data_IF_594333961960
#
_entry.id   IF_594333961960
#
_cell.length_a   1.000
_cell.length_b   1.000
_cell.length_c   1.000
_cell.angle_alpha   90.00
_cell.angle_beta   90.00
_cell.angle_gamma   90.00
#
_symmetry.space_group_name_H-M   'P 1'
#
loop_
_entity.id
_entity.type
_entity.pdbx_description
1 polymer ?
#
# COMPACT_ATOMS: atom_id res chain seq x y z
N UNK A 1 -21.66 -12.64 17.05
CA UNK A 1 -21.07 -13.42 17.62
C UNK A 1 -22.53 -14.85 17.55
N UNK A 2 -23.52 -14.95 17.32
CA UNK A 2 -24.26 -16.02 17.58
C UNK A 2 -24.43 -16.61 15.95
N UNK A 3 -23.94 -16.20 14.78
CA UNK A 3 -23.43 -16.35 13.78
C UNK A 3 -22.13 -17.11 13.53
N UNK A 4 -21.26 -16.64 14.01
CA UNK A 4 -19.78 -16.61 14.72
C UNK A 4 -20.01 -18.36 15.53
N UNK A 5 -21.05 -18.92 16.23
CA UNK A 5 -20.97 -19.91 16.93
C UNK A 5 -21.67 -20.65 15.89
N UNK A 6 -22.53 -20.62 15.60
CA UNK A 6 -23.62 -21.48 14.82
C UNK A 6 -22.34 -21.88 13.23
N UNK A 7 -21.82 -21.27 13.19
CA UNK A 7 -20.82 -21.51 12.05
C UNK A 7 -19.72 -22.94 12.48
N UNK A 8 -19.30 -22.59 13.46
CA UNK A 8 -18.53 -23.20 14.36
C UNK A 8 -18.85 -24.26 14.94
N UNK A 9 -20.74 -24.50 14.75
CA UNK A 9 -21.14 -25.80 15.22
C UNK A 9 -21.47 -26.57 13.59
N UNK A 10 -22.05 -26.19 12.56
CA UNK A 10 -21.55 -26.50 11.37
C UNK A 10 -20.43 -27.03 11.46
N UNK A 11 -19.02 -26.15 11.47
CA UNK A 11 -17.88 -27.04 11.14
C UNK A 11 -17.66 -28.17 11.85
N UNK A 12 -17.80 -27.80 13.58
CA UNK A 12 -17.78 -29.19 13.95
C UNK A 12 -18.66 -30.44 13.51
N UNK A 13 -20.06 -30.18 12.95
CA UNK A 13 -20.74 -31.19 12.65
C UNK A 13 -20.45 -32.42 11.10
N UNK A 14 -19.44 -31.41 10.48
CA UNK A 14 -19.07 -31.73 9.73
C UNK A 14 -17.90 -32.83 9.07
N UNK A 15 -18.03 -33.03 10.78
CA UNK A 15 -16.21 -33.86 11.24
C UNK A 15 -16.70 -34.85 11.58
N UNK A 16 -18.61 -34.52 12.67
CA UNK A 16 -18.71 -35.74 13.20
C UNK A 16 -18.70 -37.79 12.07
N UNK A 17 -19.07 -36.99 11.27
CA UNK A 17 -18.37 -38.28 10.17
C UNK A 17 -17.10 -38.75 9.76
N UNK A 18 -16.34 -38.29 10.09
CA UNK A 18 -14.79 -38.81 9.97
C UNK A 18 -14.16 -39.88 10.93
N UNK A 19 -13.40 -40.19 10.73
CA UNK A 19 -12.16 -41.44 11.58
C UNK A 19 -11.06 -41.40 11.77
N UNK A 20 -10.06 -41.32 12.70
CA UNK A 20 -9.32 -41.95 12.83
C UNK A 20 -8.45 -40.45 13.84
N UNK A 21 -7.08 -40.65 13.21
CA UNK A 21 -6.23 -39.25 13.58
C UNK A 21 -6.64 -37.97 13.06
N UNK A 22 -6.87 -37.81 12.08
CA UNK A 22 -7.62 -36.36 11.71
C UNK A 22 -8.58 -35.73 12.17
N UNK A 23 -9.12 -37.10 12.70
CA UNK A 23 -10.81 -36.48 13.89
C UNK A 23 -9.98 -35.81 14.93
N UNK A 24 -8.98 -36.03 15.64
CA UNK A 24 -8.48 -35.88 16.96
C UNK A 24 -7.62 -34.52 16.59
N UNK A 25 -6.73 -34.11 15.30
CA UNK A 25 -6.34 -33.25 15.66
C UNK A 25 -7.36 -32.15 15.18
N UNK A 26 -8.68 -32.47 14.15
CA UNK A 26 -9.34 -31.40 14.05
C UNK A 26 -10.20 -30.74 15.14
N UNK A 27 -10.45 -32.17 16.09
CA UNK A 27 -11.33 -31.36 17.28
C UNK A 27 -9.97 -30.87 18.37
N UNK A 28 -9.17 -30.92 18.19
CA UNK A 28 -8.12 -30.20 19.02
C UNK A 28 -8.08 -28.53 18.83
N UNK A 29 -7.67 -28.63 16.93
CA UNK A 29 -7.75 -27.52 16.80
C UNK A 29 -9.27 -26.50 16.86
N UNK A 30 -10.23 -26.73 16.68
CA UNK A 30 -11.51 -26.58 17.06
C UNK A 30 -12.24 -26.05 18.64
N UNK A 31 -11.07 -27.06 19.61
CA UNK A 31 -11.40 -26.54 20.69
C UNK A 31 -10.72 -25.36 21.67
N UNK A 32 -9.51 -25.14 21.02
CA UNK A 32 -8.78 -23.92 20.94
C UNK A 32 -9.42 -22.84 20.66
N UNK A 33 -9.65 -23.02 19.30
CA UNK A 33 -11.05 -21.52 18.48
C UNK A 33 -11.62 -21.29 19.42
N UNK A 34 -12.52 -22.26 19.76
CA UNK A 34 -13.23 -21.70 21.02
C UNK A 34 -12.78 -21.32 22.44
N UNK A 35 -11.78 -21.75 22.88
CA UNK A 35 -11.02 -21.13 23.81
C UNK A 35 -10.85 -19.99 23.87
N UNK A 36 -11.08 -19.53 22.56
CA UNK A 36 -11.13 -17.75 22.36
C UNK A 36 -12.17 -17.31 22.57
N UNK A 37 -13.09 -17.82 22.59
CA UNK A 37 -14.46 -17.05 22.31
C UNK A 37 -14.89 -15.84 23.28
N UNK A 38 -14.37 -16.51 24.42
CA UNK A 38 -14.49 -15.33 25.34
C UNK A 38 -13.65 -13.69 25.24
N UNK A 39 -12.61 -14.26 24.73
CA UNK A 39 -12.00 -12.93 24.14
C UNK A 39 -12.69 -12.49 23.13
N UNK A 40 -12.79 -12.68 22.55
CA UNK A 40 -13.24 -12.54 21.14
C UNK A 40 -15.12 -11.57 21.80
N UNK A 41 -15.89 -12.64 22.48
CA UNK A 41 -16.89 -11.63 23.22
C UNK A 41 -16.45 -10.16 23.88
N UNK A 42 -14.92 -10.12 24.14
CA UNK A 42 -14.85 -9.16 24.97
C UNK A 42 -14.84 -7.76 24.13
N UNK A 43 -15.29 -6.52 24.72
CA UNK A 43 -15.34 -5.22 23.83
C UNK A 43 -13.98 -4.76 23.58
N UNK A 44 -13.37 -5.18 24.46
CA UNK A 44 -12.03 -4.71 24.69
C UNK A 44 -10.72 -6.23 24.85
N UNK A 45 -9.23 -5.71 23.89
CA UNK A 45 -8.69 -6.88 24.67
C UNK A 45 -6.90 -5.97 24.73
N UNK A 46 -6.50 -7.01 25.49
CA UNK A 46 -5.06 -6.12 25.36
C UNK A 46 -4.41 -6.41 24.22
N UNK A 47 -2.86 -6.63 24.45
CA UNK A 47 -1.97 -6.29 23.38
C UNK A 47 -1.12 -7.70 23.23
N UNK A 48 -1.38 -8.60 24.25
CA UNK A 48 -0.86 -9.98 24.18
C UNK A 48 -2.16 -10.73 24.08
N UNK A 49 -3.41 -10.12 24.04
CA UNK A 49 -4.90 -11.32 23.86
C UNK A 49 -4.38 -11.44 21.89
N UNK A 50 -4.33 -9.88 21.74
CA UNK A 50 -4.39 -9.57 20.35
C UNK A 50 -3.30 -10.51 19.71
N UNK A 51 -2.28 -10.67 20.32
CA UNK A 51 -1.00 -11.33 19.88
C UNK A 51 -1.32 -12.82 19.76
N UNK A 52 -1.94 -13.41 20.67
CA UNK A 52 -2.55 -14.50 20.50
C UNK A 52 -3.39 -14.96 20.05
N UNK A 53 -4.36 -14.66 19.81
CA UNK A 53 -5.64 -14.62 18.47
C UNK A 53 -4.60 -14.61 16.96
N UNK A 54 -4.01 -13.81 16.53
CA UNK A 54 -3.56 -13.31 15.69
C UNK A 54 -2.56 -14.64 14.94
N UNK A 55 -1.60 -14.87 16.00
CA UNK A 55 -0.56 -16.37 16.09
C UNK A 55 -2.00 -17.12 16.01
N UNK A 56 -2.63 -17.44 16.56
CA UNK A 56 -3.68 -18.80 16.70
C UNK A 56 -4.42 -18.87 15.49
N UNK A 57 -5.09 -17.95 14.75
CA UNK A 57 -5.95 -17.88 13.23
C UNK A 57 -4.71 -17.68 12.25
N UNK A 58 -3.69 -17.42 12.61
CA UNK A 58 -2.59 -17.83 11.41
C UNK A 58 -2.48 -19.35 11.26
N UNK A 59 -2.64 -19.61 12.55
CA UNK A 59 -1.57 -21.10 12.16
C UNK A 59 -2.49 -22.20 12.33
N UNK A 60 -3.44 -21.88 13.33
CA UNK A 60 -4.76 -23.01 13.63
C UNK A 60 -5.86 -23.40 12.76
N UNK A 61 -5.91 -22.27 12.09
CA UNK A 61 -7.32 -22.57 10.99
C UNK A 61 -6.48 -22.80 9.64
N UNK A 62 -5.94 -22.61 9.18
CA UNK A 62 -5.05 -23.17 7.88
C UNK A 62 -5.14 -24.72 8.34
N UNK A 63 -4.52 -25.44 9.30
CA UNK A 63 -4.88 -26.99 9.54
C UNK A 63 -6.02 -27.60 9.23
N UNK A 64 -7.08 -26.43 9.54
CA UNK A 64 -8.73 -27.21 8.96
C UNK A 64 -9.19 -26.83 7.83
N UNK A 65 -8.48 -26.33 6.78
CA UNK A 65 -9.22 -25.95 5.97
C UNK A 65 -9.09 -27.31 4.63
N UNK A 66 -7.83 -28.08 4.53
CA UNK A 66 -8.38 -29.34 4.18
C UNK A 66 -9.18 -30.45 4.06
N UNK A 67 -9.03 -30.30 5.91
CA UNK A 67 -10.18 -31.56 6.01
C UNK A 67 -11.31 -30.99 5.55
N UNK A 68 -12.09 -30.03 6.06
CA UNK A 68 -13.31 -29.51 5.94
C UNK A 68 -13.30 -27.95 5.29
N UNK A 69 -13.05 -28.33 3.80
CA UNK A 69 -12.78 -26.53 3.09
C UNK A 69 -13.98 -25.56 3.14
N UNK A 70 -15.47 -26.07 3.15
CA UNK A 70 -16.18 -25.29 2.76
C UNK A 70 -16.60 -24.91 4.22
N UNK A 71 -17.28 -25.42 5.09
CA UNK A 71 -17.42 -25.27 6.63
C UNK A 71 -16.54 -24.32 7.30
N UNK A 72 -15.41 -24.70 7.05
CA UNK A 72 -13.81 -23.60 7.62
C UNK A 72 -13.76 -22.79 6.82
N UNK A 73 -14.29 -22.50 5.71
CA UNK A 73 -14.15 -20.91 5.13
C UNK A 73 -15.69 -19.96 5.21
N UNK A 74 -16.97 -20.88 5.90
CA UNK A 74 -17.93 -20.66 5.85
C UNK A 74 -17.59 -19.72 7.36
N UNK A 75 -16.91 -20.46 8.13
CA UNK A 75 -17.04 -20.21 9.86
C UNK A 75 -15.91 -19.22 9.47
N UNK A 76 -14.78 -18.75 8.64
CA UNK A 76 -14.05 -17.90 8.49
C UNK A 76 -14.61 -16.46 7.94
N UNK A 77 -15.54 -16.69 7.16
CA UNK A 77 -16.56 -15.25 6.49
C UNK A 77 -16.99 -14.67 7.87
N UNK A 78 -18.41 -15.67 8.54
CA UNK A 78 -18.62 -15.19 9.74
C UNK A 78 -17.95 -14.98 11.03
N UNK A 79 -17.03 -15.05 11.09
CA UNK A 79 -15.64 -14.55 12.02
C UNK A 79 -15.08 -13.04 11.56
N UNK A 80 -15.12 -13.34 10.01
CA UNK A 80 -14.28 -11.95 9.59
C UNK A 80 -15.09 -10.82 9.99
N UNK A 81 -16.55 -10.81 9.24
CA UNK A 81 -17.77 -10.11 9.21
C UNK A 81 -18.24 -9.47 10.86
N UNK A 82 -17.80 -10.50 11.84
CA UNK A 82 -17.88 -9.73 13.19
C UNK A 82 -16.96 -9.13 13.69
N UNK A 83 -15.56 -9.52 13.44
CA UNK A 83 -14.57 -8.50 13.67
C UNK A 83 -14.53 -7.56 12.66
N UNK A 84 -14.54 -7.17 11.62
CA UNK A 84 -14.95 -5.53 10.98
C UNK A 84 -16.36 -4.79 11.93
N UNK A 85 -17.34 -5.41 11.58
CA UNK A 85 -18.40 -4.78 11.86
C UNK A 85 -18.64 -4.17 13.66
N UNK A 86 -18.45 -5.42 14.47
CA UNK A 86 -18.97 -5.62 15.98
C UNK A 86 -17.43 -5.01 16.57
N UNK A 87 -15.94 -5.12 16.25
CA UNK A 87 -15.20 -4.82 16.65
C UNK A 87 -13.79 -3.62 16.11
N UNK A 88 -13.93 -4.01 14.88
CA UNK A 88 -12.91 -2.98 14.10
C UNK A 88 -13.94 -1.75 14.41
N UNK A 89 -15.19 -1.58 13.47
CA UNK A 89 -15.91 -0.05 13.60
C UNK A 89 -16.14 0.24 14.72
N UNK A 90 -16.49 -0.73 15.66
CA UNK A 90 -16.90 -0.05 17.13
C UNK A 90 -15.72 0.37 17.86
N UNK A 91 -14.64 0.20 17.76
CA UNK A 91 -13.14 0.91 17.91
C UNK A 91 -13.35 1.92 17.23
N UNK A 92 -13.07 2.19 15.88
CA UNK A 92 -13.18 3.49 15.21
C UNK A 92 -13.84 4.13 15.79
N UNK A 93 -15.09 3.95 15.82
CA UNK A 93 -16.04 5.17 16.25
C UNK A 93 -16.25 5.85 16.94
N UNK A 94 -16.16 5.10 18.34
CA UNK A 94 -15.11 4.96 20.03
C UNK A 94 -13.93 5.83 19.98
N UNK A 95 -13.32 5.82 19.21
CA UNK A 95 -11.77 6.42 18.78
C UNK A 95 -10.74 5.76 20.06
N UNK A 96 -10.99 4.48 19.77
CA UNK A 96 -10.33 3.41 20.69
C UNK A 96 -9.23 2.72 19.41
N UNK A 97 -8.23 3.63 19.27
CA UNK A 97 -6.87 3.46 17.95
C UNK A 97 -5.91 2.28 18.55
N UNK A 98 -6.20 1.68 19.76
CA UNK A 98 -5.36 0.88 19.87
C UNK A 98 -6.02 -0.46 19.49
N UNK A 99 -7.25 -0.07 20.33
CA UNK A 99 -7.99 -1.62 20.21
C UNK A 99 -8.42 -1.55 18.20
N UNK A 100 -8.63 -0.88 17.83
CA UNK A 100 -8.65 -0.65 16.41
C UNK A 100 -7.81 -1.67 15.71
N UNK A 101 -6.52 -1.16 16.17
CA UNK A 101 -5.42 -1.49 15.44
C UNK A 101 -5.66 -3.21 16.49
N UNK A 102 -5.97 -3.23 16.95
CA UNK A 102 -5.77 -4.71 17.26
C UNK A 102 -6.45 -5.75 16.79
N UNK A 103 -7.62 -5.01 17.29
CA UNK A 103 -8.80 -5.89 16.11
C UNK A 103 -8.51 -5.54 14.54
N UNK A 104 -7.94 -5.27 13.90
CA UNK A 104 -7.21 -5.45 12.35
C UNK A 104 -6.23 -6.28 12.21
N UNK A 105 -5.55 -6.51 12.98
CA UNK A 105 -4.19 -7.18 13.22
C UNK A 105 -4.88 -8.52 13.21
N UNK A 106 -6.08 -9.04 13.91
CA UNK A 106 -6.49 -10.31 14.22
C UNK A 106 -7.25 -10.62 13.00
N UNK A 107 -7.88 -9.59 12.08
CA UNK A 107 -8.64 -9.86 10.74
C UNK A 107 -7.57 -10.26 10.03
N UNK A 108 -6.56 -9.21 10.24
CA UNK A 108 -5.59 -9.59 9.09
C UNK A 108 -5.44 -10.88 9.18
N UNK A 109 -4.70 -11.58 10.19
CA UNK A 109 -4.15 -12.70 10.32
C UNK A 109 -5.12 -13.72 9.85
N UNK A 110 -6.24 -13.32 9.99
CA UNK A 110 -7.64 -14.20 9.63
C UNK A 110 -7.40 -14.45 7.89
N UNK A 111 -7.59 -13.51 7.23
CA UNK A 111 -7.62 -13.20 5.98
C UNK A 111 -6.25 -13.91 5.38
N UNK A 112 -5.20 -13.62 5.59
CA UNK A 112 -3.85 -14.15 5.38
C UNK A 112 -4.18 -15.33 5.37
N UNK A 113 -4.51 -16.10 6.43
CA UNK A 113 -4.99 -17.64 6.56
C UNK A 113 -5.30 -18.31 5.54
N UNK A 114 -6.60 -18.03 5.16
CA UNK A 114 -7.38 -17.92 3.62
C UNK A 114 -5.84 -18.07 2.78
N UNK A 115 -5.24 -16.67 2.16
CA UNK A 115 -4.06 -16.72 1.36
C UNK A 115 -3.24 -17.97 0.91
N UNK A 116 -2.94 -18.40 2.96
CA UNK A 116 -1.88 -19.49 2.68
C UNK A 116 -2.40 -20.83 2.38
N UNK A 117 -3.97 -21.13 2.43
CA UNK A 117 -4.91 -22.16 2.13
C UNK A 117 -4.92 -22.31 0.59
N UNK A 118 -5.13 -20.45 -0.09
CA UNK A 118 -5.10 -20.64 -1.51
C UNK A 118 -3.77 -20.75 -2.49
N UNK A 119 -2.66 -20.78 -1.59
CA UNK A 119 -1.57 -20.60 -2.16
C UNK A 119 -0.97 -22.09 -2.21
N UNK A 120 -1.24 -23.10 -1.09
CA UNK A 120 -1.26 -24.19 -1.26
C UNK A 120 -2.38 -25.32 -2.49
N UNK A 121 -3.25 -24.70 -2.46
CA UNK A 121 -4.50 -25.32 -3.06
C UNK A 121 -5.02 -24.22 -4.33
N UNK A 122 -4.34 -23.84 -5.37
CA UNK A 122 -4.28 -22.60 -6.21
C UNK A 122 -5.39 -23.66 -7.66
N UNK A 123 -5.92 -24.32 -7.69
CA UNK A 123 -6.73 -24.89 -8.68
C UNK A 123 -8.21 -24.49 -8.53
N UNK A 124 -8.87 -24.21 -9.76
CA UNK A 124 -10.00 -23.70 -9.80
C UNK A 124 -11.26 -24.15 -8.86
N UNK A 125 -11.32 -25.34 -8.46
CA UNK A 125 -12.18 -25.76 -7.08
C UNK A 125 -12.27 -25.03 -6.35
N UNK A 126 -11.00 -25.12 -5.88
CA UNK A 126 -10.42 -24.19 -4.01
C UNK A 126 -10.82 -22.42 -4.67
N UNK A 127 -10.85 -21.96 -5.11
CA UNK A 127 -11.17 -20.71 -6.16
C UNK A 127 -12.62 -20.35 -5.44
N UNK A 128 -13.26 -21.45 -6.52
CA UNK A 128 -14.90 -21.05 -6.62
C UNK A 128 -14.78 -21.20 -5.31
N UNK A 129 -14.75 -22.11 -4.32
CA UNK A 129 -15.15 -22.32 -2.91
C UNK A 129 -14.72 -21.05 -2.02
N UNK A 130 -13.79 -20.55 -2.05
CA UNK A 130 -13.05 -19.46 -1.88
C UNK A 130 -14.15 -18.23 -1.43
N UNK A 131 -14.06 -18.30 -2.91
CA UNK A 131 -15.29 -17.25 -3.45
C UNK A 131 -16.78 -17.46 -3.08
N UNK A 132 -17.33 -18.54 -3.12
CA UNK A 132 -18.86 -18.69 -2.77
C UNK A 132 -19.24 -18.72 -1.01
N UNK A 133 -17.55 -18.32 0.00
CA UNK A 133 -17.80 -18.66 1.04
C UNK A 133 -17.45 -17.39 1.84
N UNK A 134 -16.56 -16.51 0.35
CA UNK A 134 -15.97 -15.14 1.31
C UNK A 134 -16.35 -14.45 0.28
N UNK A 135 -16.03 -13.81 -0.72
CA UNK A 135 -16.86 -12.92 -1.94
C UNK A 135 -18.07 -12.06 -1.00
N UNK A 136 -19.20 -12.30 -0.34
CA UNK A 136 -20.04 -11.71 -0.15
C UNK A 136 -19.64 -10.61 1.32
N UNK A 137 -18.80 -11.16 2.48
CA UNK A 137 -17.87 -10.79 3.51
C UNK A 137 -17.20 -10.09 2.71
N UNK A 138 -16.25 -10.53 2.25
CA UNK A 138 -14.83 -9.35 1.88
C UNK A 138 -15.26 -8.38 0.91
N UNK A 139 -16.15 -8.77 0.20
CA UNK A 139 -16.29 -7.25 -0.91
C UNK A 139 -17.36 -5.93 -0.53
N UNK A 140 -18.22 -6.94 0.80
CA UNK A 140 -18.88 -5.73 1.62
C UNK A 140 -17.68 -4.79 2.77
N UNK A 141 -17.08 -5.49 3.15
CA UNK A 141 -15.62 -4.82 3.86
C UNK A 141 -14.87 -4.28 2.95
N UNK A 142 -14.35 -5.00 2.17
CA UNK A 142 -13.35 -4.21 1.07
C UNK A 142 -13.75 -2.66 0.32
N UNK A 143 -15.16 -3.08 0.20
CA UNK A 143 -15.66 -1.49 -0.51
C UNK A 143 -16.47 -0.79 -0.02
N UNK A 144 -16.68 -0.92 1.47
CA UNK A 144 -17.62 -0.34 2.10
C UNK A 144 -16.63 1.21 2.20
N UNK A 145 -17.30 1.95 2.86
CA UNK A 145 -16.88 3.64 2.92
C UNK A 145 -15.97 3.59 4.18
N UNK A 146 -16.51 2.72 4.78
CA UNK A 146 -14.92 3.00 6.47
C UNK A 146 -13.58 2.28 6.13
N UNK A 147 -13.51 1.48 4.90
CA UNK A 147 -12.37 0.84 4.57
C UNK A 147 -11.16 1.89 4.40
N UNK A 148 -10.97 2.93 4.20
CA UNK A 148 -9.97 3.80 3.80
C UNK A 148 -9.27 4.34 5.06
N UNK A 149 -10.40 4.57 6.34
CA UNK A 149 -9.65 4.48 7.22
C UNK A 149 -8.72 3.35 8.18
N UNK A 150 -8.80 2.15 7.39
CA UNK A 150 -8.34 0.91 7.74
C UNK A 150 -6.82 0.60 7.83
N UNK A 151 -5.75 -0.03 8.78
CA UNK A 151 -5.05 -0.27 7.95
C UNK A 151 -4.44 -0.33 6.53
N UNK A 152 -3.18 -0.44 6.26
CA UNK A 152 -3.04 -0.23 4.67
C UNK A 152 -2.31 -2.57 4.64
N UNK A 153 -2.00 -3.01 5.61
CA UNK A 153 -2.22 -4.42 5.75
C UNK A 153 -3.36 -4.93 5.43
N UNK A 154 -4.24 -4.84 6.54
CA UNK A 154 -5.49 -5.27 6.03
C UNK A 154 -6.38 -5.10 4.81
N UNK A 155 -6.47 -4.09 4.24
CA UNK A 155 -6.76 -3.37 2.69
C UNK A 155 -5.85 -4.21 1.68
N UNK A 156 -4.65 -4.29 1.93
CA UNK A 156 -3.53 -4.54 0.66
C UNK A 156 -4.33 -6.35 0.60
N UNK A 157 -4.45 -7.03 1.78
CA UNK A 157 -4.62 -8.63 1.91
C UNK A 157 -6.12 -8.58 1.74
N UNK A 158 -7.24 -7.89 1.65
CA UNK A 158 -8.23 -7.87 1.25
C UNK A 158 -8.60 -8.23 -0.13
N UNK A 159 -7.74 -6.88 -0.84
CA UNK A 159 -7.55 -6.92 -2.34
C UNK A 159 -6.91 -8.01 -2.87
N UNK A 160 -5.61 -8.25 -2.22
CA UNK A 160 -4.72 -9.71 -2.99
C UNK A 160 -5.55 -10.68 -2.91
N UNK A 161 -6.48 -10.96 -1.55
CA UNK A 161 -7.08 -12.35 -1.69
C UNK A 161 -8.24 -12.38 -2.91
N UNK A 162 -8.66 -11.61 -3.23
CA UNK A 162 -9.47 -11.38 -4.22
C UNK A 162 -9.31 -11.20 -5.35
N UNK A 163 -7.79 -10.71 -5.67
CA UNK A 163 -7.12 -10.87 -7.30
C UNK A 163 -6.14 -12.33 -7.25
N UNK A 164 -6.13 -13.06 -6.10
CA UNK A 164 -5.61 -14.50 -6.55
C UNK A 164 -6.53 -15.51 -6.74
N UNK A 165 -7.75 -15.14 -6.24
CA UNK A 165 -8.83 -16.04 -6.27
C UNK A 165 -9.47 -15.62 -7.39
N UNK A 166 -9.68 -14.62 -8.00
CA UNK A 166 -9.82 -14.69 -9.38
C UNK A 166 -8.85 -14.93 -10.93
N UNK A 167 -7.64 -15.01 -10.53
CA UNK A 167 -6.62 -15.43 -11.06
C UNK A 167 -7.40 -16.39 -11.95
N UNK A 168 -7.31 -16.55 -12.97
CA UNK A 168 -7.16 -18.22 -13.75
C UNK A 168 -8.80 -17.80 -14.16
N UNK A 169 -9.74 -17.65 -12.77
CA UNK A 169 -11.11 -17.81 -12.60
C UNK A 169 -11.76 -17.29 -13.34
N UNK A 170 -12.76 -17.34 -14.59
CA UNK A 170 -13.50 -16.72 -15.01
C UNK A 170 -15.03 -16.62 -14.07
N UNK A 171 -15.14 -17.70 -13.71
CA UNK A 171 -17.07 -17.41 -12.64
C UNK A 171 -16.31 -15.93 -11.44
N UNK A 172 -15.08 -16.32 -11.05
CA UNK A 172 -14.67 -15.31 -9.93
C UNK A 172 -14.79 -13.93 -10.57
N UNK A 173 -13.38 -13.73 -11.70
CA UNK A 173 -13.38 -12.52 -12.61
C UNK A 173 -15.04 -12.14 -12.72
N UNK A 174 -16.29 -12.59 -12.89
CA UNK A 174 -17.39 -12.59 -13.53
C UNK A 174 -17.95 -11.97 -11.82
N UNK A 175 -18.02 -13.05 -10.93
CA UNK A 175 -18.70 -12.57 -9.72
C UNK A 175 -18.33 -10.87 -9.40
N UNK A 176 -16.65 -10.71 -9.38
CA UNK A 176 -16.34 -9.38 -9.05
C UNK A 176 -17.02 -8.26 -9.77
N UNK A 177 -17.13 -8.57 -10.91
CA UNK A 177 -17.45 -7.67 -11.60
C UNK A 177 -18.98 -7.25 -11.64
N UNK A 178 -20.04 -7.73 -10.91
CA UNK A 178 -21.10 -7.77 -10.47
C UNK A 178 -21.34 -6.76 -10.02
N UNK A 179 -22.46 -5.72 -9.28
CA UNK A 179 -22.67 -4.52 -8.85
C UNK A 179 -22.87 -5.50 -6.76
N UNK A 180 -23.62 -6.54 -7.17
CA UNK A 180 -23.75 -6.92 -5.53
C UNK A 180 -22.44 -7.28 -4.46
N UNK A 181 -21.18 -7.49 -5.65
CA UNK A 181 -20.06 -7.61 -5.04
C UNK A 181 -18.51 -6.41 -5.24
N UNK A 182 -17.92 -6.23 -5.75
CA UNK A 182 -17.17 -5.51 -6.41
C UNK A 182 -17.82 -4.00 -7.18
N UNK A 183 -18.27 -4.76 -8.42
CA UNK A 183 -18.44 -4.30 -9.62
C UNK A 183 -17.91 -2.90 -9.93
N UNK A 184 -17.89 -2.27 -11.28
CA UNK A 184 -17.63 -1.00 -11.85
C UNK A 184 -17.36 -0.09 -11.07
N UNK A 185 -18.51 0.42 -10.35
CA UNK A 185 -18.79 1.48 -9.48
C UNK A 185 -17.74 1.43 -8.17
N UNK A 186 -18.34 0.08 -7.59
CA UNK A 186 -17.85 0.68 -5.63
C UNK A 186 -16.21 0.40 -5.92
N UNK A 187 -15.66 -0.54 -7.10
CA UNK A 187 -13.83 -0.20 -7.35
C UNK A 187 -13.60 0.68 -7.70
N UNK A 188 -14.27 1.22 -8.16
CA UNK A 188 -14.07 2.79 -9.09
C UNK A 188 -14.14 3.69 -7.83
N UNK A 189 -15.23 4.04 -6.90
CA UNK A 189 -14.99 4.64 -5.91
C UNK A 189 -13.40 4.60 -4.76
N UNK A 190 -13.23 3.26 -4.96
CA UNK A 190 -12.41 3.50 -3.52
C UNK A 190 -10.73 3.82 -4.69
N UNK A 191 -10.89 3.25 -5.84
CA UNK A 191 -9.83 3.68 -6.44
C UNK A 191 -9.12 5.37 -6.63
N UNK A 192 -10.26 6.00 -6.89
CA UNK A 192 -10.45 7.41 -6.52
C UNK A 192 -10.28 7.81 -5.26
N UNK A 193 -10.37 7.31 -3.95
CA UNK A 193 -10.04 7.93 -3.32
C UNK A 193 -8.83 7.08 -2.20
N UNK A 194 -8.28 6.06 -2.64
CA UNK A 194 -6.84 5.59 -2.21
C UNK A 194 -6.27 6.38 -2.33
N UNK A 195 -5.12 7.02 -1.46
CA UNK A 195 -3.62 7.68 -1.64
C UNK A 195 -2.63 7.52 -1.00
N UNK A 196 -3.07 5.62 -0.69
CA UNK A 196 -1.80 5.30 -0.36
C UNK A 196 -1.15 4.11 -1.32
N UNK A 197 0.04 4.32 -1.58
CA UNK A 197 0.62 3.22 -2.82
C UNK A 197 0.19 1.64 -2.70
N UNK A 198 0.89 1.46 -1.75
CA UNK A 198 0.61 -0.01 -1.23
C UNK A 198 -0.91 -0.52 -2.04
N UNK A 199 -1.71 0.03 -1.75
CA UNK A 199 -3.16 -0.54 -1.19
C UNK A 199 -3.92 0.15 -2.92
N UNK A 200 -3.04 1.30 -3.60
CA UNK A 200 -3.18 1.51 -4.94
C UNK A 200 -2.89 0.28 -6.18
N UNK A 201 -1.59 0.06 -5.49
CA UNK A 201 -1.22 -1.41 -6.38
C UNK A 201 -2.15 -2.57 -6.21
N UNK A 202 -2.68 -2.89 -4.81
CA UNK A 202 -3.04 -3.90 -4.50
C UNK A 202 -4.53 -4.20 -5.45
N UNK A 203 -5.14 -2.69 -5.43
CA UNK A 203 -6.49 -2.76 -6.01
C UNK A 203 -6.30 -2.72 -7.46
N UNK A 204 -5.29 -1.94 -8.20
CA UNK A 204 -4.94 -2.08 -9.58
C UNK A 204 -4.61 -3.33 -10.03
N UNK A 205 -3.91 -4.54 -9.47
CA UNK A 205 -3.52 -5.54 -9.22
C UNK A 205 -5.11 -6.43 -9.48
N UNK A 206 -5.95 -6.38 -8.55
CA UNK A 206 -7.44 -6.77 -8.67
C UNK A 206 -7.87 -6.54 -10.33
N UNK A 207 -7.68 -5.02 -10.30
CA UNK A 207 -8.88 -4.71 -11.19
C UNK A 207 -8.44 -5.23 -12.76
N UNK A 208 -6.96 -5.51 -12.39
CA UNK A 208 -6.50 -5.80 -13.97
C UNK A 208 -6.78 -7.46 -14.10
N UNK A 209 -7.12 -8.36 -12.86
CA UNK A 209 -7.43 -9.75 -13.06
C UNK A 209 -8.43 -9.59 -13.46
N UNK A 210 -10.00 -8.86 -13.11
CA UNK A 210 -11.00 -8.72 -13.62
C UNK A 210 -11.35 -8.33 -14.57
N UNK A 211 -10.18 -7.52 -15.63
CA UNK A 211 -10.50 -6.73 -16.46
C UNK A 211 -11.04 -7.62 -17.16
N UNK A 212 -12.54 -7.29 -18.13
CA UNK A 212 -13.01 -8.13 -19.34
C UNK A 212 -11.72 -8.56 -20.02
N UNK A 213 -11.60 -9.47 -20.74
CA UNK A 213 -11.22 -9.41 -21.98
C UNK A 213 -11.56 -9.40 -23.56
N UNK A 214 -11.27 -8.87 -24.19
CA UNK A 214 -11.62 -8.49 -25.57
C UNK A 214 -12.16 -10.20 -26.61
N UNK A 215 -10.80 -10.84 -25.78
CA UNK A 215 -11.26 -11.92 -27.12
C UNK A 215 -11.00 -11.53 -28.74
N UNK A 216 -10.25 -10.61 -28.83
CA UNK A 216 -10.42 -10.09 -30.35
C UNK A 216 -12.07 -9.67 -30.76
N UNK A 217 -12.78 -9.71 -30.30
CA UNK A 217 -14.27 -9.85 -30.70
C UNK A 217 -15.16 -8.45 -30.12
N UNK A 218 -15.58 -7.74 -31.08
CA UNK A 218 -16.15 -6.41 -31.16
C UNK A 218 -17.32 -6.63 -29.62
N UNK A 219 -18.23 -7.52 -29.36
CA UNK A 219 -18.58 -7.68 -28.36
C UNK A 219 -17.45 -8.01 -26.64
N UNK A 220 -16.36 -8.38 -26.71
CA UNK A 220 -15.34 -8.31 -25.82
C UNK A 220 -14.66 -7.22 -25.58
N UNK A 221 -14.23 -6.42 -26.73
CA UNK A 221 -14.70 -4.73 -26.96
C UNK A 221 -15.04 -4.13 -26.15
N UNK A 222 -16.68 -4.52 -26.64
CA UNK A 222 -17.98 -3.06 -25.72
C UNK A 222 -17.84 -4.21 -24.71
N UNK A 223 -17.91 -4.79 -23.70
CA UNK A 223 -18.14 -5.34 -22.80
C UNK A 223 -16.57 -4.53 -21.89
N UNK A 224 -15.56 -4.38 -21.91
CA UNK A 224 -14.46 -4.30 -22.11
C UNK A 224 -14.26 -2.66 -21.46
N UNK A 225 -14.89 -1.93 -22.64
CA UNK A 225 -15.24 -0.24 -22.86
C UNK A 225 -16.21 0.20 -21.42
N UNK A 226 -17.45 -0.76 -21.34
CA UNK A 226 -18.01 -0.19 -20.60
C UNK A 226 -17.62 -0.71 -18.89
N UNK A 227 -16.80 -1.71 -18.95
CA UNK A 227 -16.50 -2.11 -17.77
C UNK A 227 -15.42 -0.82 -17.28
N UNK A 228 -14.86 -0.48 -17.95
CA UNK A 228 -13.76 0.93 -17.79
C UNK A 228 -14.57 2.07 -17.78
N UNK A 229 -15.37 2.46 -18.08
CA UNK A 229 -16.85 3.75 -18.29
C UNK A 229 -17.16 3.60 -16.67
N UNK A 230 -17.40 2.33 -16.45
CA UNK A 230 -17.88 1.95 -15.32
C UNK A 230 -17.32 2.64 -13.66
N UNK A 231 -15.77 1.86 -14.32
CA UNK A 231 -14.71 1.98 -13.15
C UNK A 231 -14.35 3.20 -12.93
N UNK A 232 -14.16 3.85 -13.95
CA UNK A 232 -13.65 5.33 -14.12
C UNK A 232 -13.89 6.51 -14.44
N UNK A 233 -15.06 6.47 -14.87
CA UNK A 233 -15.97 7.85 -15.54
C UNK A 233 -17.41 7.84 -14.82
N UNK A 234 -18.16 7.01 -14.27
CA UNK A 234 -19.25 6.85 -13.88
C UNK A 234 -19.16 6.52 -12.43
N UNK A 235 -18.35 6.20 -11.52
CA UNK A 235 -17.95 6.02 -10.43
C UNK A 235 -17.03 7.52 -9.40
N UNK A 236 -16.74 8.57 -11.13
CA UNK A 236 -16.42 10.03 -10.43
C UNK A 236 -17.10 10.92 -9.58
N UNK A 237 -16.52 11.11 -8.51
CA UNK A 237 -16.92 12.09 -7.28
C UNK A 237 -17.02 13.54 -7.54
N UNK A 238 -15.49 13.38 -8.21
CA UNK A 238 -14.94 14.95 -8.10
C UNK A 238 -14.49 15.43 -9.48
N UNK A 239 -15.43 17.02 -10.41
CA UNK A 239 -15.28 16.92 -11.83
C UNK A 239 -13.73 16.90 -12.05
N UNK A 240 -12.72 17.82 -11.25
CA UNK A 240 -11.54 17.87 -11.50
C UNK A 240 -10.83 16.45 -11.98
N UNK A 241 -11.24 15.50 -11.81
CA UNK A 241 -10.63 14.14 -12.30
C UNK A 241 -11.02 13.38 -13.56
N UNK A 242 -11.72 14.03 -14.20
CA UNK A 242 -12.99 14.06 -15.42
C UNK A 242 -11.52 13.49 -16.54
N UNK A 243 -11.00 14.70 -16.70
CA UNK A 243 -9.74 14.13 -17.72
C UNK A 243 -8.71 13.13 -17.62
N UNK A 244 -8.03 13.18 -16.36
CA UNK A 244 -7.70 11.88 -15.87
C UNK A 244 -8.49 10.66 -16.06
N UNK A 245 -9.61 10.58 -15.18
CA UNK A 245 -10.71 9.21 -15.82
C UNK A 245 -10.56 8.77 -17.18
N UNK A 246 -10.61 9.89 -18.34
CA UNK A 246 -10.38 9.78 -20.06
C UNK A 246 -9.20 9.40 -20.54
N UNK A 247 -7.98 9.94 -19.71
CA UNK A 247 -6.79 9.50 -19.91
C UNK A 247 -6.56 7.98 -19.41
N UNK A 248 -7.26 7.99 -18.60
CA UNK A 248 -7.13 5.92 -17.83
C UNK A 248 -7.96 4.88 -18.89
N UNK A 249 -8.64 5.78 -19.27
CA UNK A 249 -9.60 4.93 -20.12
C UNK A 249 -8.78 4.53 -21.87
N UNK A 250 -8.55 5.76 -22.23
CA UNK A 250 -7.77 5.53 -23.56
C UNK A 250 -6.92 4.74 -23.15
N UNK A 251 -5.87 4.82 -22.51
CA UNK A 251 -4.92 4.16 -21.75
C UNK A 251 -5.09 2.50 -22.08
N UNK A 252 -6.23 2.15 -21.46
CA UNK A 252 -6.53 0.71 -21.59
C UNK A 252 -7.52 0.03 -22.34
N UNK A 253 -8.37 1.24 -23.52
CA UNK A 253 -8.15 0.42 -24.18
C UNK A 253 -7.76 0.26 -25.59
N UNK A 254 -6.68 0.82 -25.62
CA UNK A 254 -5.61 0.70 -26.47
C UNK A 254 -4.04 -0.18 -26.20
N UNK A 255 -4.85 -0.84 -24.68
CA UNK A 255 -3.74 -2.21 -24.52
C UNK A 255 -3.62 -3.15 -24.92
N UNK A 256 -2.37 -3.46 -25.43
CA UNK A 256 -1.91 -4.56 -26.34
C UNK A 256 -0.86 -5.46 -25.51
N UNK A 257 -0.29 -4.88 -24.58
CA UNK A 257 0.57 -5.64 -23.78
C UNK A 257 -0.16 -6.83 -23.22
N UNK A 258 0.49 -8.14 -22.80
CA UNK A 258 -0.01 -8.43 -21.53
C UNK A 258 0.75 -8.38 -20.59
N UNK A 259 1.57 -7.90 -20.43
CA UNK A 259 2.82 -7.34 -18.69
C UNK A 259 1.71 -6.30 -18.72
N UNK A 260 1.48 -6.31 -17.08
CA UNK A 260 0.84 -5.33 -16.39
C UNK A 260 1.37 -4.18 -15.85
N UNK A 261 2.29 -4.37 -15.52
CA UNK A 261 3.34 -3.97 -14.47
C UNK A 261 3.63 -2.72 -15.10
N UNK A 262 3.48 -2.33 -16.22
CA UNK A 262 4.05 -1.30 -17.19
C UNK A 262 3.14 -0.24 -17.25
N UNK A 263 1.70 -0.97 -17.19
CA UNK A 263 0.11 -0.14 -17.38
C UNK A 263 -0.18 0.45 -16.36
N UNK A 264 0.32 -0.29 -14.91
CA UNK A 264 -0.08 0.12 -13.30
C UNK A 264 0.75 1.36 -13.22
N UNK A 265 1.91 1.41 -13.80
CA UNK A 265 3.07 2.12 -13.30
C UNK A 265 2.51 4.02 -14.19
N UNK A 266 2.02 3.28 -15.21
CA UNK A 266 1.52 4.71 -15.63
C UNK A 266 0.35 5.16 -15.62
N UNK A 267 -0.92 4.35 -14.61
CA UNK A 267 -1.90 4.80 -14.30
C UNK A 267 -1.47 5.72 -13.33
N UNK A 268 -0.16 5.44 -12.31
CA UNK A 268 0.22 5.89 -11.41
C UNK A 268 0.31 6.91 -11.65
N UNK A 269 1.51 7.26 -12.94
CA UNK A 269 1.68 8.47 -13.34
C UNK A 269 0.96 9.99 -13.49
N UNK A 270 -0.38 8.96 -14.83
CA UNK A 270 -1.59 9.96 -14.77
C UNK A 270 -2.04 10.48 -13.16
N UNK A 271 -2.16 9.71 -12.51
CA UNK A 271 -3.06 10.00 -11.20
C UNK A 271 -1.98 10.83 -10.49
N UNK A 272 -1.04 10.52 -10.25
CA UNK A 272 0.36 11.82 -9.63
C UNK A 272 0.18 13.20 -10.59
N UNK A 273 -0.14 13.36 -11.87
CA UNK A 273 0.47 14.27 -12.50
C UNK A 273 -0.60 15.50 -12.44
N UNK A 274 -2.15 14.39 -12.14
CA UNK A 274 -3.75 15.86 -12.06
C UNK A 274 -3.93 15.60 -10.48
N UNK A 275 -2.84 15.07 -9.44
CA UNK A 275 -3.49 15.71 -8.20
C UNK A 275 -2.33 15.28 -6.96
N UNK A 276 -1.25 16.72 -6.55
CA UNK A 276 -0.07 15.72 -5.90
C UNK A 276 -0.46 14.97 -4.85
N UNK A 277 -1.91 15.00 -4.21
CA UNK A 277 -2.09 13.93 -3.09
C UNK A 277 -1.91 12.70 -3.34
N UNK A 278 -2.27 12.38 -4.45
CA UNK A 278 -1.74 10.73 -5.05
C UNK A 278 -0.37 10.55 -4.54
N UNK A 279 0.31 8.77 -4.59
CA UNK A 279 1.60 8.72 -4.67
C UNK A 279 2.32 9.36 -5.58
N UNK A 280 3.61 10.21 -5.35
CA UNK A 280 4.39 10.66 -6.31
C UNK A 280 5.52 9.53 -6.74
N UNK A 281 5.47 9.52 -7.52
CA UNK A 281 7.02 8.40 -8.17
C UNK A 281 7.93 9.41 -9.13
N UNK A 282 8.91 8.51 -8.21
CA UNK A 282 10.47 9.09 -8.40
C UNK A 282 11.33 8.04 -9.13
N UNK A 283 12.21 8.12 -10.22
CA UNK A 283 12.87 7.36 -10.87
C UNK A 283 14.32 7.72 -9.94
N UNK A 284 14.33 6.42 -9.28
CA UNK A 284 15.50 5.85 -8.44
C UNK A 284 16.07 4.17 -8.67
N UNK A 285 17.42 3.88 -8.55
CA UNK A 285 17.66 3.00 -9.39
C UNK A 285 18.05 2.64 -8.34
N UNK A 286 18.43 2.88 -6.74
CA UNK A 286 18.44 2.12 -5.47
C UNK A 286 18.44 3.23 -4.47
N UNK A 287 18.25 2.24 -3.28
CA UNK A 287 18.53 2.93 -2.18
C UNK A 287 19.53 2.43 -1.15
N UNK A 288 19.85 2.99 -0.30
CA UNK A 288 21.33 2.45 0.32
C UNK A 288 20.60 2.50 2.05
N UNK A 289 20.55 1.86 2.63
CA UNK A 289 20.35 1.26 4.19
C UNK A 289 21.35 1.04 4.77
N UNK A 290 21.55 2.03 5.67
CA UNK A 290 22.75 1.55 6.78
C UNK A 290 23.99 0.56 5.80
N UNK A 291 24.46 1.47 4.53
CA UNK A 291 25.80 0.90 3.70
C UNK A 291 25.22 -0.45 2.78
N UNK A 292 23.71 -0.80 2.77
CA UNK A 292 23.76 -1.74 2.05
C UNK A 292 22.85 -1.46 1.03
N UNK A 293 22.75 -1.01 -0.37
CA UNK A 293 22.39 -1.13 -1.37
C UNK A 293 21.43 -2.12 -1.63
N UNK A 294 20.25 -1.31 -2.07
CA UNK A 294 18.99 -2.02 -2.65
C UNK A 294 18.63 -1.74 -3.72
N UNK A 295 18.59 -2.62 -4.90
CA UNK A 295 17.82 -1.88 -6.27
C UNK A 295 16.42 -2.15 -6.20
N UNK A 296 16.00 -0.31 -6.25
CA UNK A 296 14.41 -0.57 -6.69
C UNK A 296 14.46 0.12 -8.01
N UNK A 297 12.83 -0.22 -8.23
CA UNK A 297 12.61 0.88 -10.06
C UNK A 297 12.09 1.97 -9.80
N UNK A 298 11.02 2.07 -8.77
CA UNK A 298 10.48 3.89 -8.79
C UNK A 298 9.98 3.81 -7.40
N UNK A 299 10.32 4.93 -6.73
CA UNK A 299 10.30 5.32 -4.74
C UNK A 299 9.23 5.74 -5.14
N UNK A 300 8.01 5.45 -4.46
CA UNK A 300 6.91 6.40 -4.41
C UNK A 300 6.88 7.25 -3.17
N UNK A 301 6.20 8.78 -2.93
CA UNK A 301 6.29 8.91 -2.23
C UNK A 301 4.48 9.52 -2.14
N UNK A 302 3.76 9.01 -0.48
CA UNK A 302 2.44 9.32 -0.51
C UNK A 302 2.17 9.44 0.34
N UNK A 303 1.22 9.32 1.20
CA UNK A 303 0.45 10.17 2.63
C UNK A 303 1.11 10.08 3.53
N UNK A 304 1.74 8.30 3.67
CA UNK A 304 2.36 8.12 5.05
C UNK A 304 3.98 7.93 5.12
N UNK A 305 3.98 7.72 3.74
CA UNK A 305 5.53 7.34 3.75
C UNK A 305 6.43 7.40 2.13
N UNK A 306 7.69 7.25 2.61
CA UNK A 306 8.27 6.79 0.92
C UNK A 306 8.28 5.25 1.12
N UNK A 307 7.42 4.87 -0.15
CA UNK A 307 7.30 3.38 -0.48
C UNK A 307 7.83 2.83 -2.05
N UNK A 308 8.99 1.91 -1.81
CA UNK A 308 9.18 1.27 -3.25
C UNK A 308 8.94 -0.74 -3.02
N UNK A 309 9.30 -0.94 -4.20
CA UNK A 309 9.37 -2.39 -4.28
C UNK A 309 10.87 -2.68 -4.42
N UNK A 310 11.63 -3.48 -3.68
CA UNK A 310 13.17 -3.52 -3.50
C UNK A 310 13.22 -5.22 -3.94
N UNK A 311 14.33 -5.25 -4.63
CA UNK A 311 14.87 -6.93 -4.38
C UNK A 311 15.54 -7.09 -3.62
N UNK A 312 15.20 -8.56 -3.04
CA UNK A 312 16.17 -9.02 -1.98
C UNK A 312 16.40 -10.15 -2.16
N UNK A 313 16.31 -10.96 -2.91
CA UNK A 313 17.10 -12.30 -3.56
C UNK A 313 16.21 -12.79 -4.78
N UNK A 314 16.92 -13.21 -6.02
CA UNK A 314 16.59 -14.27 -6.95
C UNK A 314 15.18 -13.72 -7.52
N UNK A 315 15.23 -12.80 -7.69
CA UNK A 315 13.95 -12.16 -8.25
C UNK A 315 12.52 -11.99 -7.68
N UNK A 316 12.78 -11.96 -6.18
CA UNK A 316 11.62 -11.54 -4.88
C UNK A 316 11.93 -10.27 -4.85
N UNK A 317 10.49 -9.89 -4.80
CA UNK A 317 10.53 -7.96 -4.09
C UNK A 317 9.91 -8.39 -3.00
N UNK A 318 10.18 -7.46 -2.49
CA UNK A 318 9.87 -6.99 -1.28
C UNK A 318 9.51 -5.38 -0.75
N UNK A 319 8.25 -4.97 0.05
CA UNK A 319 7.70 -3.50 0.01
C UNK A 319 8.93 -3.32 1.20
N UNK A 320 9.63 -2.01 0.49
CA UNK A 320 10.45 -1.03 0.88
C UNK A 320 9.44 -0.02 1.68
N UNK A 321 9.00 0.17 2.75
CA UNK A 321 8.38 1.24 3.91
C UNK A 321 8.91 2.52 4.97
N UNK A 322 8.86 3.34 4.21
CA UNK A 322 9.39 4.40 5.27
C UNK A 322 8.56 5.57 5.84
N UNK A 323 7.87 5.09 6.63
CA UNK A 323 6.78 5.98 7.28
C UNK A 323 7.45 7.74 7.81
N UNK A 324 6.59 8.37 7.43
CA UNK A 324 7.35 9.96 7.78
C UNK A 324 7.42 10.34 9.01
N UNK A 325 6.72 9.70 10.07
CA UNK A 325 7.00 9.90 11.31
C UNK A 325 7.94 9.27 11.48
N UNK A 326 8.90 8.65 11.39
CA UNK A 326 10.44 8.04 11.40
C UNK A 326 11.31 9.23 11.23
N UNK A 327 11.16 10.01 10.12
CA UNK A 327 12.03 10.70 9.69
C UNK A 327 12.24 12.06 10.44
N UNK A 328 13.48 12.16 10.97
CA UNK A 328 13.69 13.23 11.77
C UNK A 328 14.43 14.37 10.56
N UNK A 329 14.80 14.19 9.93
CA UNK A 329 15.77 14.74 8.88
C UNK A 329 16.44 14.75 7.72
N UNK A 330 16.06 15.52 6.13
CA UNK A 330 16.70 15.21 5.23
C UNK A 330 17.50 16.05 4.64
N UNK A 331 18.31 15.52 4.57
CA UNK A 331 19.52 16.34 3.65
C UNK A 331 19.84 16.46 2.37
N UNK A 332 20.27 17.32 1.66
CA UNK A 332 20.54 17.07 0.18
C UNK A 332 21.88 17.64 -0.09
N UNK A 333 22.51 16.14 -0.97
CA UNK A 333 23.98 16.77 -1.46
C UNK A 333 23.85 16.66 -2.64
N UNK A 334 24.36 17.56 -3.49
CA UNK A 334 24.61 18.05 -4.91
C UNK A 334 25.75 17.20 -5.33
N UNK A 335 25.30 16.95 -6.36
CA UNK A 335 26.43 15.68 -7.40
C UNK A 335 26.28 16.24 -8.84
N UNK A 336 27.25 16.41 -9.50
CA UNK A 336 27.29 16.73 -11.01
C UNK A 336 25.69 16.50 -11.79
N UNK A 337 25.53 15.61 -11.70
CA UNK A 337 24.39 15.54 -12.41
C UNK A 337 23.29 14.88 -11.64
N UNK A 338 23.26 14.28 -10.33
CA UNK A 338 22.24 14.31 -9.64
C UNK A 338 22.22 14.75 -8.23
N UNK A 339 21.23 14.40 -7.71
CA UNK A 339 21.54 15.26 -6.34
C UNK A 339 21.11 13.83 -5.03
N UNK A 340 21.60 13.46 -4.15
CA UNK A 340 21.71 12.50 -3.17
C UNK A 340 20.85 12.75 -2.53
N UNK A 341 19.90 12.63 -2.12
CA UNK A 341 19.26 12.92 -0.78
C UNK A 341 19.03 11.69 0.19
N UNK A 342 19.15 12.56 1.06
CA UNK A 342 20.02 11.93 2.71
C UNK A 342 18.23 11.87 3.81
N UNK A 343 18.15 10.79 4.29
CA UNK A 343 16.98 10.45 5.36
C UNK A 343 17.64 9.94 6.39
N UNK A 344 17.82 11.13 7.76
CA UNK A 344 17.73 10.24 9.07
C UNK A 344 16.77 9.83 9.81
N UNK A 345 16.17 8.75 10.47
CA UNK A 345 15.36 8.11 10.86
C UNK A 345 15.44 8.08 12.30
N UNK A 346 14.39 8.00 13.04
CA UNK A 346 14.47 7.28 14.50
C UNK A 346 14.61 5.91 14.56
N UNK A 347 13.75 5.22 13.63
CA UNK A 347 13.93 3.80 13.50
C UNK A 347 14.05 3.41 12.46
N UNK A 348 14.36 1.68 12.30
CA UNK A 348 14.52 1.17 10.82
C UNK A 348 13.41 1.17 10.10
N UNK A 349 13.75 1.24 8.47
CA UNK A 349 12.52 1.18 7.61
C UNK A 349 11.75 -0.25 7.69
N UNK A 350 10.65 -0.57 7.08
CA UNK A 350 10.10 -1.91 7.06
C UNK A 350 10.41 -2.35 5.89
N UNK A 351 10.73 -3.70 5.56
CA UNK A 351 10.75 -4.72 4.62
C UNK A 351 9.06 -5.60 4.91
N UNK A 352 8.12 -5.30 4.13
CA UNK A 352 6.97 -5.97 4.45
C UNK A 352 6.48 -5.39 5.59
N UNK A 353 6.53 -6.32 6.75
CA UNK A 353 5.97 -5.84 8.35
C UNK A 353 7.02 -5.92 8.84
N UNK A 354 8.05 -6.45 8.65
CA UNK A 354 9.58 -6.73 9.59
C UNK A 354 10.32 -5.42 9.40
N UNK A 355 11.26 -5.07 10.67
CA UNK A 355 12.73 -4.17 10.32
C UNK A 355 13.43 -4.58 9.49
N UNK A 356 13.96 -3.71 7.80
CA UNK A 356 14.78 -4.05 7.05
C UNK A 356 16.61 -4.87 7.58
N UNK A 357 16.47 -4.25 9.19
CA UNK A 357 17.99 -4.56 9.83
C UNK A 357 17.87 -4.92 11.35
N UNK A 358 18.54 -5.81 11.73
CA UNK A 358 18.27 -5.62 13.31
C UNK A 358 18.89 -4.43 13.91
N UNK A 359 18.49 -4.17 14.87
CA UNK A 359 19.33 -2.58 15.01
C UNK A 359 19.91 -2.68 16.16
N UNK A 360 21.37 -2.45 15.71
CA UNK A 360 21.79 -2.25 17.06
C UNK A 360 21.52 -0.56 17.74
N UNK A 361 21.45 -0.94 19.18
CA UNK A 361 21.00 0.24 20.19
C UNK A 361 21.79 1.39 19.76
N UNK A 362 21.12 2.71 19.90
CA UNK A 362 21.66 3.90 19.55
C UNK A 362 22.27 4.43 18.22
N UNK A 363 22.04 3.89 17.42
CA UNK A 363 22.85 4.28 15.96
C UNK A 363 21.93 5.23 15.31
N UNK A 364 21.92 6.29 14.24
CA UNK A 364 20.73 6.82 13.85
C UNK A 364 20.72 6.14 12.22
N UNK A 365 19.61 5.51 11.99
CA UNK A 365 19.49 5.40 10.99
C UNK A 365 19.21 6.08 9.32
N UNK A 366 20.31 5.70 8.30
CA UNK A 366 20.53 6.52 7.62
C UNK A 366 19.77 6.18 6.39
N UNK A 367 19.07 6.57 5.56
CA UNK A 367 18.43 6.78 4.27
C UNK A 367 19.31 7.11 2.89
N UNK A 368 19.76 6.90 2.07
CA UNK A 368 20.14 7.52 0.77
C UNK A 368 19.37 6.86 -0.91
N UNK A 369 19.49 7.75 -1.52
CA UNK A 369 19.05 7.67 -2.26
C UNK A 369 18.97 9.00 -3.49
N UNK A 370 19.11 8.45 -4.84
CA UNK A 370 19.74 9.63 -5.80
C UNK A 370 18.56 10.12 -6.60
N UNK A 371 18.27 10.87 -7.18
CA UNK A 371 17.14 11.93 -7.92
C UNK A 371 17.82 12.40 -9.28
N UNK A 372 17.02 12.68 -10.42
CA UNK A 372 17.49 13.58 -11.00
C UNK A 372 17.22 15.09 -10.68
N UNK A 373 18.19 15.79 -11.26
CA UNK A 373 17.74 17.21 -10.91
C UNK A 373 16.70 17.86 -11.35
N UNK A 374 16.02 17.43 -12.50
CA UNK A 374 14.86 17.49 -12.96
C UNK A 374 13.43 17.29 -12.30
N UNK A 375 14.08 16.01 -11.21
CA UNK A 375 12.54 15.23 -10.65
C UNK A 375 12.82 16.11 -8.79
N UNK A 376 13.66 17.21 -8.67
CA UNK A 376 13.74 17.67 -7.62
C UNK A 376 12.78 18.64 -7.76
N UNK A 377 12.58 19.43 -8.23
CA UNK A 377 11.00 20.58 -7.79
C UNK A 377 10.07 19.93 -7.54
N UNK A 378 9.57 18.72 -8.41
CA UNK A 378 8.60 18.04 -8.18
C UNK A 378 9.03 17.09 -6.57
N UNK A 379 10.01 16.84 -6.84
CA UNK A 379 10.25 16.28 -4.69
C UNK A 379 9.86 16.90 -3.73
N UNK A 380 10.13 18.45 -4.00
CA UNK A 380 10.20 19.70 -2.96
C UNK A 380 8.73 19.71 -3.04
N UNK A 381 7.89 19.88 -4.29
CA UNK A 381 6.45 19.90 -3.91
C UNK A 381 5.55 19.10 -2.83
N UNK A 382 6.35 17.29 -3.61
CA UNK A 382 5.84 16.44 -2.65
C UNK A 382 5.52 16.60 -1.46
N UNK A 383 7.17 17.06 -0.73
CA UNK A 383 7.60 16.80 0.68
C UNK A 383 6.61 17.63 1.26
N UNK A 384 6.77 18.97 0.77
CA UNK A 384 5.75 20.31 1.37
C UNK A 384 4.19 19.50 1.37
N UNK A 385 3.46 19.63 0.41
CA UNK A 385 2.12 18.82 0.06
C UNK A 385 2.17 17.48 1.46
N UNK A 386 3.14 16.65 1.55
CA UNK A 386 3.31 15.95 2.61
C UNK A 386 3.38 16.39 4.22
N UNK A 387 3.48 17.35 4.50
CA UNK A 387 3.98 18.26 5.71
C UNK A 387 5.29 18.35 6.41
N UNK A 388 6.54 17.69 5.34
CA UNK A 388 7.69 16.80 6.04
C UNK A 388 8.52 17.91 5.40
N UNK A 389 8.10 18.31 4.35
CA UNK A 389 9.21 19.82 3.39
C UNK A 389 9.94 21.02 4.52
N UNK A 390 9.66 20.93 5.91
CA UNK A 390 10.50 21.69 6.73
C UNK A 390 11.80 20.89 7.59
N UNK A 391 11.59 19.46 7.05
CA UNK A 391 12.73 18.72 7.64
C UNK A 391 13.67 18.37 6.64
N UNK A 392 13.68 19.26 5.43
CA UNK A 392 14.41 19.22 4.23
C UNK A 392 15.29 20.63 4.58
N UNK A 393 17.03 20.20 5.14
CA UNK A 393 17.72 21.25 4.95
C UNK A 393 18.60 21.41 3.80
N UNK A 394 18.13 22.65 2.94
CA UNK A 394 18.78 23.22 1.67
C UNK A 394 20.31 23.24 2.40
N UNK A 395 21.46 22.80 2.50
CA UNK A 395 21.77 23.17 3.15
C UNK A 395 22.57 24.60 1.84
N UNK A 396 22.12 25.88 2.72
CA UNK A 396 22.54 27.22 1.85
C UNK A 396 24.00 27.20 1.42
N UNK A 397 24.13 27.01 -0.12
CA UNK A 397 25.41 27.01 -0.43
C UNK A 397 25.96 28.62 -0.34
N UNK A 398 26.45 29.00 0.74
CA UNK A 398 27.19 29.65 0.96
C UNK A 398 28.53 29.16 0.54
N UNK A 399 28.54 29.73 -0.83
CA UNK A 399 30.17 29.76 -1.33
C UNK A 399 29.97 30.13 -2.93
N UNK A 400 29.92 31.42 -2.36
CA UNK A 400 30.15 32.70 -3.40
C UNK A 400 31.59 32.90 -2.94
N UNK A 401 32.16 32.07 -2.91
CA UNK A 401 34.16 31.95 -3.29
C UNK A 401 34.22 30.60 -2.80
N UNK A 402 34.21 30.24 -4.05
CA UNK A 402 35.68 29.18 -4.60
C UNK A 402 36.85 29.01 -5.03
N UNK A 403 37.28 30.67 -4.96
CA UNK A 403 38.17 31.24 -5.23
C UNK A 403 37.98 32.21 -3.89
N UNK A 404 40.34 31.48 -3.62
CA UNK A 404 40.20 32.68 -2.30
C UNK A 404 40.16 33.88 -2.48
N UNK A 405 39.73 34.75 -1.68
CA UNK A 405 39.98 36.09 -1.92
C UNK A 405 40.95 36.39 -1.32
N UNK A 406 41.90 36.57 -3.29
CA UNK A 406 42.93 37.43 -3.23
C UNK A 406 42.44 38.69 -3.09
N UNK A 407 43.01 39.14 -1.38
CA UNK A 407 42.85 40.66 -1.72
C UNK A 407 44.22 41.08 -1.94
N UNK A 408 44.05 41.49 -3.08
CA UNK A 408 45.04 41.98 -3.55
C UNK A 408 45.35 43.43 -3.06
N UNK A 409 46.55 43.94 -1.85
CA UNK A 409 46.69 44.77 -1.32
C UNK A 409 47.74 45.40 -2.10
N UNK A 410 47.69 47.08 -2.25
CA UNK A 410 48.68 47.61 -2.14
C UNK A 410 49.68 47.64 -1.44
N UNK A 411 51.18 48.28 -1.75
CA UNK A 411 51.83 48.43 -0.87
C UNK A 411 52.18 49.34 0.58
N UNK A 412 50.71 50.03 0.27
CA UNK A 412 50.11 50.99 1.32
C UNK A 412 48.71 50.41 1.93
N UNK A 413 48.56 49.14 1.69
CA UNK A 413 47.21 47.98 2.52
C UNK A 413 45.90 48.70 2.03
N UNK A 414 45.76 49.45 0.91
CA UNK A 414 44.50 49.45 0.43
C UNK A 414 43.96 48.76 -0.91
N UNK A 415 42.83 47.81 -1.03
CA UNK A 415 42.09 46.84 -1.53
C UNK A 415 42.03 47.37 -2.79
N UNK A 416 42.44 47.13 -4.01
CA UNK A 416 42.64 46.96 -5.21
C UNK A 416 40.98 46.59 -5.83
N UNK A 417 40.53 47.24 -6.54
CA UNK A 417 39.19 46.87 -7.27
C UNK A 417 37.81 47.12 -6.82
N UNK A 418 37.61 48.12 -6.08
CA UNK A 418 36.02 48.31 -5.68
C UNK A 418 35.26 48.52 -6.75
N UNK A 419 35.57 48.58 -8.19
CA UNK A 419 34.96 49.82 -8.90
C UNK A 419 34.06 48.97 -10.34
N UNK A 420 34.66 47.88 -10.14
CA UNK A 420 34.16 46.56 -11.19
C UNK A 420 33.49 45.86 -10.55
N UNK A 421 33.34 45.37 -9.23
CA UNK A 421 32.52 44.01 -8.72
C UNK A 421 31.43 44.84 -8.21
N UNK A 422 30.89 46.04 -8.30
CA UNK A 422 29.44 46.28 -8.33
C UNK A 422 28.29 46.01 -9.50
N UNK A 423 29.49 45.83 -10.75
CA UNK A 423 28.43 46.24 -12.29
C UNK A 423 28.29 44.67 -12.33
N UNK A 424 28.76 43.66 -11.80
CA UNK A 424 28.38 41.81 -11.67
C UNK A 424 27.89 41.36 -11.42
N UNK A 425 27.62 41.63 -10.10
CA UNK A 425 26.61 41.62 -9.05
C UNK A 425 25.02 41.93 -9.34
N UNK A 426 24.44 43.31 -9.81
CA UNK A 426 23.94 43.51 -9.95
C UNK A 426 23.14 42.74 -11.05
N UNK A 427 23.72 42.30 -11.87
CA UNK A 427 23.11 41.22 -13.34
C UNK A 427 22.63 39.72 -13.13
N UNK A 428 22.92 39.51 -11.48
CA UNK A 428 22.49 37.95 -11.04
C UNK A 428 21.33 37.35 -10.05
N UNK A 429 20.59 38.82 -10.00
CA UNK A 429 19.22 38.88 -9.24
C UNK A 429 18.21 39.17 -9.78
N UNK A 430 18.06 38.09 -10.54
CA UNK A 430 16.49 38.18 -11.24
C UNK A 430 15.80 36.46 -11.19
N UNK A 431 15.83 36.02 -9.49
CA UNK A 431 14.79 34.92 -9.51
C UNK A 431 13.82 35.15 -7.87
N UNK A 432 12.96 36.15 -8.50
CA UNK A 432 11.97 36.89 -7.35
C UNK A 432 11.03 35.61 -6.83
N UNK A 433 10.92 34.98 -5.66
CA UNK A 433 10.15 34.06 -5.33
C UNK A 433 8.37 35.09 -5.34
N UNK A 434 7.59 34.25 -5.35
CA UNK A 434 6.58 34.87 -5.36
C UNK A 434 5.76 34.71 -3.87
N UNK A 435 5.80 36.10 -3.07
CA UNK A 435 5.54 35.82 -1.46
C UNK A 435 3.73 35.55 -1.76
N UNK A 436 3.49 34.67 -0.78
CA UNK A 436 2.58 34.41 -0.55
C UNK A 436 1.17 35.31 0.31
N UNK A 437 0.09 35.52 -0.40
CA UNK A 437 -0.51 36.42 0.18
C UNK A 437 -1.25 35.83 1.82
N UNK A 438 -1.49 36.50 2.76
CA UNK A 438 -1.88 36.43 3.81
C UNK A 438 -3.66 36.33 3.09
#
# INVERSE_FOLDING_TARGET
>A
MENVRTALESLRTSMSRKRGKIKKTFVEALGRIESHFDVLDSASISLVESQRLVTHFRHTLPSVYPISPQPALEFTAALAEFLYNDRILHSYTSGMKDQKAWWEAVLHALLSGVMDYHDEHEEEESKIMIASALYETICAMAFSLSMPFMSVALRCTAYSLLADTASGSSVNQRSLRDAPYAGGGKLGVHFWRTKDYLVLEALLTLFARILPTTEKTAAGREARTRFLRSVFISSLTDEKHKKTAHDIVKLLENLRSSVWEPTAAKIMKILANSDISYPQPFEVKHVVIQDKQKPVDLLYADNTGFCANIVIEDDQYESLDIPYHTVQKIDLLRLEKDVQIRAFLSSMPLFGSQPALSQQSDEVVLIQFRLSKDDLLKFFEAMRARKIGKLLKAHPKSSLSLAAANLELDSAGRLLGKDERYKTVSKCTCLQFPKAGV
#
